data_IF_180161279440
#
_entry.id   IF_180161279440
#
_cell.length_a   1.000
_cell.length_b   1.000
_cell.length_c   1.000
_cell.angle_alpha   90.00
_cell.angle_beta   90.00
_cell.angle_gamma   90.00
#
_symmetry.space_group_name_H-M   'P 1'
#
loop_
_entity.id
_entity.type
_entity.pdbx_description
1 polymer ?
#
# COMPACT_ATOMS: atom_id res chain seq x y z
N UNK A 1 -1.57 -8.49 36.98
CA UNK A 1 -1.63 -6.73 36.63
C UNK A 1 -2.96 -5.65 36.64
N UNK A 2 -2.62 -4.93 36.79
CA UNK A 2 -4.38 -3.48 36.77
C UNK A 2 -4.44 -3.48 35.57
N UNK A 3 -6.08 -3.55 35.14
CA UNK A 3 -6.77 -3.44 34.03
C UNK A 3 -6.06 -2.23 33.49
N UNK A 4 -5.82 -0.83 34.13
CA UNK A 4 -4.89 0.16 32.87
C UNK A 4 -3.60 -0.66 32.34
N UNK A 5 -2.61 -1.46 32.71
CA UNK A 5 -1.72 -1.66 32.74
C UNK A 5 -1.85 -2.65 31.34
N UNK A 6 -2.43 -3.42 31.20
CA UNK A 6 -3.14 -4.56 30.32
C UNK A 6 -3.70 -3.75 28.96
N UNK A 7 -4.12 -2.63 28.99
CA UNK A 7 -4.56 -1.54 28.65
C UNK A 7 -3.71 -0.93 27.48
N UNK A 8 -2.75 0.02 28.37
CA UNK A 8 -1.45 0.57 27.96
C UNK A 8 -0.69 -0.35 27.21
N UNK A 9 -0.36 -1.80 27.33
CA UNK A 9 0.12 -2.50 26.85
C UNK A 9 -0.39 -3.43 25.13
N UNK A 10 -1.67 -3.53 25.24
CA UNK A 10 -2.66 -3.59 24.42
C UNK A 10 -2.57 -2.88 23.30
N UNK A 11 -2.21 -1.34 23.67
CA UNK A 11 -2.13 -0.18 22.68
C UNK A 11 -0.91 -0.39 22.24
N UNK A 12 0.01 -0.61 23.00
CA UNK A 12 1.39 -0.51 22.15
C UNK A 12 1.49 -1.84 21.44
N UNK A 13 1.03 -3.03 21.44
CA UNK A 13 1.22 -4.30 21.02
C UNK A 13 0.50 -4.32 19.45
N UNK A 14 -0.44 -3.35 19.59
CA UNK A 14 -0.95 -3.26 17.95
C UNK A 14 -0.39 -2.31 17.25
N UNK A 15 0.50 -1.17 18.19
CA UNK A 15 1.48 -0.23 17.46
C UNK A 15 2.41 -1.43 16.57
N UNK A 16 3.64 -1.78 17.53
CA UNK A 16 4.25 -2.55 16.60
C UNK A 16 3.48 -4.05 15.62
N UNK A 17 2.40 -4.47 15.75
CA UNK A 17 1.92 -4.85 14.98
C UNK A 17 1.44 -4.47 13.57
N UNK A 18 0.69 -2.81 13.53
CA UNK A 18 0.69 -1.99 12.79
C UNK A 18 2.13 -1.64 11.19
N UNK A 19 3.18 -1.62 12.27
CA UNK A 19 4.03 -1.08 11.99
C UNK A 19 4.96 -2.49 11.34
N UNK A 20 4.75 -4.08 12.05
CA UNK A 20 5.70 -4.57 11.02
C UNK A 20 4.50 -5.23 9.95
N UNK A 21 3.07 -4.98 10.03
CA UNK A 21 2.33 -5.19 9.17
C UNK A 21 2.57 -4.28 7.91
N UNK A 22 2.96 -3.30 7.79
CA UNK A 22 3.51 -2.11 6.86
C UNK A 22 4.56 -2.51 6.22
N UNK A 23 5.57 -3.04 6.92
CA UNK A 23 7.35 -3.58 6.84
C UNK A 23 6.77 -4.69 6.08
N UNK A 24 5.53 -5.64 6.07
CA UNK A 24 5.83 -7.04 5.77
C UNK A 24 5.19 -6.34 4.17
N UNK A 25 3.95 -5.44 4.01
CA UNK A 25 3.55 -4.88 2.97
C UNK A 25 4.35 -4.33 1.76
N UNK A 26 5.60 -3.42 2.29
CA UNK A 26 6.51 -3.10 2.07
C UNK A 26 6.63 -3.05 0.31
N UNK A 27 6.88 -4.39 -0.13
CA UNK A 27 6.81 -4.75 -1.49
C UNK A 27 5.77 -5.12 -2.60
N UNK A 28 4.37 -5.03 -2.01
CA UNK A 28 3.04 -4.87 -2.37
C UNK A 28 3.22 -3.53 -2.52
N UNK A 29 2.73 -2.09 -1.63
CA UNK A 29 2.56 -0.72 -1.95
C UNK A 29 3.56 -0.19 -2.87
N UNK A 30 5.10 -0.61 -2.74
CA UNK A 30 6.27 0.61 -3.12
C UNK A 30 5.97 0.32 -4.61
N UNK A 31 5.69 -0.61 -4.85
CA UNK A 31 5.81 -1.24 -6.96
C UNK A 31 4.34 -0.31 -7.01
N UNK A 32 3.39 -0.38 -6.32
CA UNK A 32 2.12 0.67 -6.90
C UNK A 32 2.24 2.06 -6.80
N UNK A 33 3.04 2.80 -5.44
CA UNK A 33 3.33 3.79 -5.56
C UNK A 33 4.55 4.16 -6.08
N UNK A 34 5.60 3.51 -6.65
CA UNK A 34 6.09 3.91 -7.15
C UNK A 34 5.61 3.99 -8.87
N UNK A 35 5.20 3.25 -9.20
CA UNK A 35 4.33 3.48 -11.34
C UNK A 35 3.32 4.99 -10.80
N UNK A 36 2.85 4.92 -9.98
CA UNK A 36 2.10 6.42 -9.17
C UNK A 36 2.71 7.45 -9.76
N UNK A 37 3.91 7.69 -9.34
CA UNK A 37 4.92 8.49 -8.96
C UNK A 37 5.53 8.65 -10.71
N UNK A 38 5.98 7.83 -11.20
CA UNK A 38 6.46 7.67 -12.41
C UNK A 38 6.06 7.64 -13.76
N UNK A 39 4.74 7.76 -13.62
CA UNK A 39 3.40 8.32 -14.67
C UNK A 39 3.16 9.64 -14.59
N UNK A 40 3.58 10.20 -13.56
CA UNK A 40 3.34 11.49 -13.19
C UNK A 40 4.45 12.22 -14.31
N UNK A 41 5.80 11.67 -13.41
CA UNK A 41 6.78 12.33 -14.37
C UNK A 41 7.18 12.24 -15.59
N UNK A 42 6.43 11.17 -16.76
CA UNK A 42 6.21 11.19 -17.76
C UNK A 42 5.26 11.96 -18.14
N UNK A 43 4.18 12.53 -17.34
CA UNK A 43 3.14 13.42 -18.41
C UNK A 43 3.77 14.79 -18.41
N UNK A 44 4.61 15.14 -17.51
CA UNK A 44 5.17 16.12 -17.33
C UNK A 44 6.54 16.43 -18.46
N UNK A 45 7.32 15.46 -18.90
CA UNK A 45 8.05 15.06 -19.71
C UNK A 45 7.21 15.45 -21.34
N UNK A 46 5.55 15.00 -21.04
CA UNK A 46 5.05 15.02 -22.76
C UNK A 46 4.58 16.18 -22.62
N UNK A 47 4.53 17.16 -21.75
CA UNK A 47 4.12 18.74 -21.91
C UNK A 47 5.41 19.45 -22.22
N UNK A 48 6.65 19.03 -22.25
CA UNK A 48 7.57 19.92 -23.17
C UNK A 48 7.45 20.50 -25.00
N UNK A 49 7.51 21.56 -24.87
CA UNK A 49 7.03 22.31 -25.78
C UNK A 49 8.13 21.56 -26.92
N UNK A 50 7.74 21.52 -28.12
CA UNK A 50 8.42 21.08 -29.90
C UNK A 50 9.70 21.66 -29.74
N UNK A 51 9.88 22.78 -29.60
CA UNK A 51 11.07 23.69 -29.90
C UNK A 51 12.35 23.12 -28.55
N UNK A 52 12.15 22.79 -27.39
CA UNK A 52 13.17 21.69 -26.67
C UNK A 52 13.10 20.47 -26.83
N UNK A 53 11.98 20.12 -27.43
CA UNK A 53 12.37 18.34 -27.85
C UNK A 53 13.34 18.15 -29.15
N UNK A 54 13.21 19.20 -30.81
CA UNK A 54 14.06 19.19 -31.59
C UNK A 54 15.63 19.64 -31.14
N UNK A 55 15.35 20.43 -30.19
CA UNK A 55 16.94 21.22 -29.77
C UNK A 55 17.58 19.76 -28.71
N UNK A 56 17.17 19.19 -28.06
CA UNK A 56 17.42 17.83 -27.28
C UNK A 56 17.90 17.03 -28.51
N UNK A 57 17.05 16.35 -29.66
CA UNK A 57 16.95 15.93 -30.75
C UNK A 57 18.15 15.79 -31.59
N UNK A 58 18.72 17.27 -32.00
CA UNK A 58 19.53 17.60 -32.56
C UNK A 58 20.92 17.33 -31.61
N UNK A 59 21.01 17.72 -30.50
CA UNK A 59 22.05 17.51 -29.65
C UNK A 59 22.37 16.10 -29.71
N UNK A 60 21.30 15.31 -29.29
CA UNK A 60 21.64 13.65 -29.18
C UNK A 60 21.95 12.83 -30.77
N UNK A 61 21.71 13.64 -31.42
CA UNK A 61 22.00 13.04 -33.17
C UNK A 61 23.52 13.78 -33.23
N UNK A 62 23.95 14.37 -33.01
CA UNK A 62 24.95 15.37 -33.10
C UNK A 62 25.97 14.20 -32.20
N UNK A 63 25.91 14.00 -30.95
CA UNK A 63 26.41 13.05 -30.45
C UNK A 63 26.50 11.67 -30.76
N UNK A 64 25.42 10.96 -31.50
CA UNK A 64 25.46 9.98 -32.06
C UNK A 64 26.34 9.92 -33.43
N UNK A 65 26.46 11.04 -34.39
CA UNK A 65 27.05 10.71 -35.45
C UNK A 65 28.68 11.02 -34.93
N UNK A 66 29.35 11.23 -34.23
CA UNK A 66 30.72 11.27 -33.65
C UNK A 66 30.85 9.71 -33.02
N UNK A 67 30.28 9.15 -32.22
CA UNK A 67 30.23 7.47 -31.42
C UNK A 67 30.08 6.64 -33.07
N UNK A 68 29.29 6.75 -33.92
CA UNK A 68 29.38 5.92 -35.42
C UNK A 68 30.91 6.24 -35.82
N UNK A 69 31.51 7.57 -36.17
CA UNK A 69 32.96 7.38 -36.49
C UNK A 69 34.10 6.65 -35.36
N UNK A 70 33.76 7.06 -33.80
CA UNK A 70 35.17 6.83 -32.60
C UNK A 70 34.58 5.48 -32.69
N UNK A 71 33.63 4.94 -32.64
CA UNK A 71 33.36 3.14 -32.04
C UNK A 71 32.56 3.73 -30.64
N UNK A 72 31.98 3.03 -30.12
CA UNK A 72 31.89 3.31 -28.59
C UNK A 72 32.98 2.42 -27.97
N UNK A 73 33.01 4.01 -26.82
CA UNK A 73 33.56 4.16 -26.09
C UNK A 73 32.71 3.11 -25.00
N UNK A 74 32.04 2.20 -24.53
CA UNK A 74 31.40 2.05 -23.32
C UNK A 74 32.16 2.00 -22.11
N UNK A 75 32.07 2.77 -21.29
CA UNK A 75 32.09 3.47 -19.84
C UNK A 75 32.43 1.79 -18.91
N UNK A 76 33.55 1.84 -17.66
CA UNK A 76 33.23 0.69 -16.83
C UNK A 76 31.69 0.07 -17.04
N UNK A 77 31.51 -1.09 -17.01
CA UNK A 77 30.23 -1.98 -16.54
C UNK A 77 29.38 -1.21 -15.33
N UNK A 78 28.27 -0.71 -15.99
CA UNK A 78 27.19 0.08 -15.05
C UNK A 78 26.96 -0.38 -13.53
N UNK A 79 27.58 -1.73 -13.28
CA UNK A 79 27.54 -2.23 -12.22
C UNK A 79 28.38 -2.05 -11.20
N UNK A 80 29.53 -2.04 -12.05
CA UNK A 80 30.83 -2.17 -10.74
C UNK A 80 31.44 -1.09 -9.84
N UNK A 81 29.89 -0.71 -9.26
CA UNK A 81 30.32 0.45 -8.53
C UNK A 81 30.97 1.61 -8.58
N UNK A 82 29.75 2.64 -9.66
CA UNK A 82 30.27 4.17 -9.84
C UNK A 82 30.39 4.70 -8.18
N UNK A 83 31.70 5.22 -8.34
CA UNK A 83 31.94 5.99 -6.65
C UNK A 83 31.14 7.23 -6.99
N UNK A 84 30.24 7.73 -7.85
CA UNK A 84 29.61 8.86 -8.43
C UNK A 84 28.41 8.65 -7.30
N UNK A 85 28.77 9.19 -6.12
CA UNK A 85 27.69 9.71 -4.74
C UNK A 85 27.11 10.97 -5.42
N UNK A 86 26.91 11.35 -6.90
CA UNK A 86 26.43 12.97 -7.32
C UNK A 86 25.02 12.62 -7.51
N UNK A 87 24.32 13.63 -6.42
CA UNK A 87 22.92 13.55 -6.65
C UNK A 87 22.46 14.14 -8.11
N UNK A 88 21.85 13.47 -8.53
CA UNK A 88 21.55 14.14 -10.09
C UNK A 88 19.93 14.51 -9.81
N UNK A 89 19.77 15.81 -11.26
CA UNK A 89 18.08 15.65 -11.20
C UNK A 89 17.61 14.61 -12.14
N UNK A 90 16.74 13.67 -11.64
CA UNK A 90 15.83 12.62 -12.17
C UNK A 90 15.18 13.73 -13.22
N UNK A 91 14.64 14.86 -13.08
CA UNK A 91 13.68 15.34 -14.08
C UNK A 91 14.37 16.13 -15.47
N UNK A 92 15.77 16.75 -15.14
CA UNK A 92 16.60 16.68 -16.06
C UNK A 92 16.87 15.55 -16.87
N UNK A 93 17.31 14.29 -16.34
CA UNK A 93 18.00 13.15 -17.72
C UNK A 93 16.54 12.41 -17.86
N UNK A 94 16.03 12.58 -17.35
CA UNK A 94 13.85 12.08 -18.13
C UNK A 94 14.09 11.98 -19.46
N UNK A 95 14.08 10.98 -20.23
CA UNK A 95 14.08 11.41 -21.89
C UNK A 95 12.83 10.61 -21.98
N UNK A 96 12.35 9.59 -21.51
CA UNK A 96 11.54 8.28 -22.01
C UNK A 96 10.87 7.49 -21.28
N UNK A 97 10.40 6.58 -21.73
CA UNK A 97 10.36 5.49 -21.14
C UNK A 97 10.66 4.12 -21.91
N UNK A 98 10.69 3.08 -21.43
CA UNK A 98 10.82 1.52 -22.01
C UNK A 98 10.09 0.81 -21.62
N UNK A 99 8.81 0.34 -22.96
CA UNK A 99 8.03 -0.87 -22.52
C UNK A 99 7.83 -2.03 -23.16
N UNK A 100 7.96 -3.61 -22.39
CA UNK A 100 7.69 -4.76 -22.94
C UNK A 100 6.97 -5.38 -22.85
N UNK A 101 5.89 -5.78 -23.81
CA UNK A 101 4.49 -6.27 -22.83
C UNK A 101 4.50 -7.72 -23.25
N UNK A 102 5.62 -8.36 -23.23
CA UNK A 102 5.44 -9.53 -22.92
C UNK A 102 5.54 -9.97 -21.07
N UNK A 103 6.37 -8.85 -20.46
CA UNK A 103 6.77 -9.44 -19.02
C UNK A 103 5.79 -7.96 -18.23
N UNK A 104 4.65 -7.33 -18.99
CA UNK A 104 4.36 -6.71 -18.38
C UNK A 104 4.88 -4.95 -17.74
N UNK A 105 6.52 -4.77 -18.73
CA UNK A 105 7.40 -4.15 -18.25
C UNK A 105 6.73 -2.69 -19.20
N UNK A 106 6.99 -1.37 -18.02
CA UNK A 106 6.86 0.07 -18.28
C UNK A 106 7.51 0.91 -17.51
N UNK A 107 8.59 0.95 -17.86
CA UNK A 107 9.38 2.40 -16.84
C UNK A 107 10.06 3.56 -17.76
N UNK A 108 10.52 4.13 -16.58
CA UNK A 108 11.05 5.38 -16.96
C UNK A 108 12.59 4.80 -17.87
N UNK A 109 12.71 6.05 -18.45
CA UNK A 109 14.45 6.14 -19.04
C UNK A 109 14.94 7.10 -18.97
N UNK A 110 15.95 7.21 -18.51
CA UNK A 110 17.05 8.02 -18.34
C UNK A 110 18.20 8.06 -19.15
N UNK A 111 18.72 9.45 -19.68
CA UNK A 111 20.06 9.27 -20.42
C UNK A 111 21.12 8.91 -20.23
N UNK A 112 21.58 9.17 -18.44
CA UNK A 112 22.84 8.69 -18.47
C UNK A 112 22.69 7.72 -17.12
N UNK A 113 23.72 7.22 -17.02
CA UNK A 113 23.88 5.55 -16.25
C UNK A 113 24.44 6.15 -14.57
N UNK A 114 24.37 6.30 -13.62
CA UNK A 114 24.28 6.07 -11.96
C UNK A 114 23.46 5.55 -11.17
N UNK A 115 24.10 5.03 -10.03
CA UNK A 115 23.62 4.65 -8.90
C UNK A 115 22.50 5.01 -8.58
N UNK A 116 22.09 6.79 -8.62
CA UNK A 116 20.96 7.18 -8.62
C UNK A 116 19.67 6.80 -9.42
N UNK A 117 19.84 6.84 -10.69
CA UNK A 117 19.17 6.92 -11.81
C UNK A 117 18.41 5.58 -12.25
N UNK A 118 19.57 4.48 -11.73
CA UNK A 118 19.55 2.76 -11.88
C UNK A 118 18.65 2.38 -10.93
N UNK A 119 18.22 3.35 -9.37
CA UNK A 119 17.37 2.99 -8.94
C UNK A 119 15.80 3.53 -9.16
N UNK A 120 15.26 4.10 -10.26
CA UNK A 120 14.31 4.65 -10.37
C UNK A 120 13.91 4.20 -11.91
N UNK A 121 14.91 3.45 -13.21
CA UNK A 121 14.42 2.95 -14.06
C UNK A 121 15.36 2.62 -14.90
N UNK A 122 15.52 2.96 -16.14
CA UNK A 122 16.38 1.84 -16.91
C UNK A 122 16.88 3.50 -17.34
N UNK A 123 18.19 3.40 -17.90
CA UNK A 123 19.24 3.82 -18.42
C UNK A 123 19.94 3.85 -19.38
N UNK A 124 20.23 5.00 -20.14
CA UNK A 124 21.50 4.71 -21.61
C UNK A 124 22.62 4.86 -20.85
N UNK A 125 23.68 3.89 -21.27
CA UNK A 125 25.07 3.65 -20.65
C UNK A 125 25.71 4.62 -21.25
N UNK A 126 27.04 5.49 -20.89
CA UNK A 126 27.85 6.31 -21.04
C UNK A 126 29.12 5.73 -22.12
N UNK A 127 28.82 6.36 -23.42
CA UNK A 127 29.58 5.89 -24.89
C UNK A 127 29.02 5.23 -25.53
N UNK A 128 28.00 4.74 -25.03
CA UNK A 128 26.78 4.11 -26.47
C UNK A 128 25.59 5.62 -27.31
N UNK A 129 25.77 4.87 -28.11
CA UNK A 129 24.29 5.80 -29.07
C UNK A 129 23.56 6.27 -27.80
N UNK A 130 22.80 7.43 -28.23
CA UNK A 130 21.69 7.84 -27.67
C UNK A 130 20.15 6.98 -28.21
N UNK A 131 19.28 6.32 -27.90
CA UNK A 131 17.87 5.86 -28.06
C UNK A 131 16.81 6.37 -28.63
N UNK A 132 17.53 7.31 -29.70
CA UNK A 132 16.99 8.04 -30.84
C UNK A 132 16.91 7.18 -32.38
N UNK A 133 17.24 5.96 -32.40
CA UNK A 133 16.98 5.50 -33.33
C UNK A 133 18.27 5.97 -34.60
N UNK A 134 18.45 5.26 -35.79
CA UNK A 134 18.92 6.14 -36.92
C UNK A 134 20.01 4.62 -37.27
N UNK A 135 20.43 4.63 -38.61
CA UNK A 135 21.51 3.57 -39.32
C UNK A 135 22.76 3.79 -38.69
N UNK A 136 24.03 2.77 -38.09
CA UNK A 136 24.99 3.00 -37.27
C UNK A 136 24.56 3.42 -36.19
N UNK A 137 23.68 2.90 -35.57
CA UNK A 137 23.56 3.49 -34.11
C UNK A 137 23.27 1.62 -33.07
N UNK A 138 23.87 2.31 -31.87
CA UNK A 138 23.72 0.98 -31.19
C UNK A 138 23.47 1.66 -29.72
N UNK A 139 22.39 1.48 -28.81
CA UNK A 139 22.04 1.84 -27.34
C UNK A 139 22.23 0.89 -26.97
N UNK A 140 22.87 1.24 -25.65
CA UNK A 140 22.73 0.16 -24.28
C UNK A 140 21.92 1.06 -23.27
N UNK A 141 20.99 0.17 -23.18
CA UNK A 141 20.03 0.73 -21.74
C UNK A 141 20.23 -0.42 -20.95
N UNK A 142 20.56 -0.16 -19.78
CA UNK A 142 20.70 -0.83 -18.22
C UNK A 142 19.95 -0.41 -17.06
N UNK A 143 19.76 -1.77 -16.54
CA UNK A 143 18.85 -1.64 -15.23
C UNK A 143 18.83 -2.30 -14.53
N UNK A 144 18.75 -2.38 -12.98
CA UNK A 144 18.53 -3.72 -12.23
C UNK A 144 17.92 -4.53 -12.17
N UNK A 145 18.26 -6.00 -12.02
CA UNK A 145 17.62 -7.06 -11.62
C UNK A 145 17.53 -7.29 -9.86
N UNK A 146 15.99 -7.36 -9.64
CA UNK A 146 16.02 -7.70 -7.96
C UNK A 146 16.14 -6.55 -7.29
N UNK A 147 15.51 -5.63 -7.19
CA UNK A 147 15.69 -4.04 -6.66
C UNK A 147 14.58 -4.58 -5.99
N UNK A 148 14.60 -4.17 -4.20
CA UNK A 148 13.47 -4.34 -3.42
C UNK A 148 12.44 -3.73 -3.65
N UNK A 149 12.74 -2.35 -3.86
CA UNK A 149 11.32 -0.91 -4.32
C UNK A 149 11.00 -0.98 -5.65
N UNK A 150 11.73 -2.25 -6.76
CA UNK A 150 11.16 -1.62 -8.08
C UNK A 150 11.45 -3.23 -8.63
N UNK A 151 10.62 -3.70 -9.88
CA UNK A 151 11.16 -4.57 -10.82
C UNK A 151 11.75 -4.69 -11.87
N UNK A 152 11.58 -3.34 -12.30
CA UNK A 152 13.17 -3.06 -13.98
C UNK A 152 13.34 -4.26 -14.30
N UNK A 153 14.45 -4.56 -14.32
CA UNK A 153 14.82 -5.51 -15.74
C UNK A 153 14.59 -7.31 -14.17
N UNK A 154 14.22 -6.95 -13.95
CA UNK A 154 13.65 -8.42 -12.82
C UNK A 154 13.86 -9.66 -14.34
N UNK A 155 12.24 -9.56 -14.55
CA UNK A 155 11.84 -10.48 -15.73
C UNK A 155 12.72 -10.41 -16.87
N UNK A 156 13.78 -9.57 -17.54
CA UNK A 156 14.36 -9.56 -19.11
C UNK A 156 14.50 -10.94 -18.92
N UNK A 157 15.29 -12.33 -18.26
CA UNK A 157 15.51 -13.41 -18.67
C UNK A 157 14.32 -13.93 -19.15
N UNK A 158 12.80 -13.68 -18.96
CA UNK A 158 11.83 -14.28 -19.17
C UNK A 158 11.33 -13.93 -21.03
N UNK A 159 12.09 -12.68 -21.32
CA UNK A 159 12.01 -11.92 -23.06
C UNK A 159 12.88 -13.39 -23.94
N UNK A 160 12.34 -13.64 -24.72
CA UNK A 160 12.82 -14.28 -26.17
C UNK A 160 13.16 -13.94 -27.40
N UNK A 161 14.13 -14.43 -28.42
CA UNK A 161 14.22 -14.02 -29.77
C UNK A 161 12.91 -13.79 -29.77
N UNK A 162 12.40 -12.72 -30.98
CA UNK A 162 10.78 -12.07 -31.57
C UNK A 162 10.14 -11.82 -30.94
N UNK A 163 10.69 -11.11 -29.76
CA UNK A 163 9.35 -10.40 -28.61
C UNK A 163 9.63 -9.08 -28.64
N UNK A 164 9.02 -8.25 -28.94
CA UNK A 164 9.63 -6.56 -29.29
C UNK A 164 9.39 -5.84 -27.47
N UNK A 165 10.26 -5.06 -28.03
CA UNK A 165 10.47 -3.99 -26.76
C UNK A 165 10.01 -2.09 -27.40
N UNK A 166 9.52 -1.39 -27.16
CA UNK A 166 9.34 0.07 -27.69
C UNK A 166 9.53 0.67 -26.77
N UNK A 167 10.72 1.80 -27.17
CA UNK A 167 11.51 3.19 -26.55
C UNK A 167 10.31 4.22 -27.17
N UNK A 168 9.76 5.35 -25.98
CA UNK A 168 9.30 5.87 -26.22
C UNK A 168 10.13 7.64 -25.97
N UNK A 169 10.66 7.89 -26.97
CA UNK A 169 11.68 8.99 -26.29
C UNK A 169 11.28 9.91 -27.24
N UNK A 170 11.72 11.47 -26.74
CA UNK A 170 10.99 12.63 -27.56
C UNK A 170 10.34 12.32 -28.57
N UNK A 171 8.77 11.64 -27.56
CA UNK A 171 7.70 11.53 -28.59
C UNK A 171 7.47 11.13 -29.79
N UNK A 172 8.54 9.98 -29.73
CA UNK A 172 8.87 9.02 -30.59
C UNK A 172 8.52 7.73 -30.28
N UNK A 173 7.73 6.83 -30.93
CA UNK A 173 7.76 5.19 -30.77
C UNK A 173 8.45 4.53 -31.36
N UNK A 174 9.88 3.83 -30.82
CA UNK A 174 10.89 2.83 -31.39
C UNK A 174 10.53 1.40 -31.24
N UNK A 175 10.07 1.04 -32.07
CA UNK A 175 9.94 -0.48 -31.86
C UNK A 175 11.75 -1.24 -31.98
N UNK A 176 11.51 -2.34 -31.05
CA UNK A 176 12.90 -2.80 -31.58
C UNK A 176 12.27 -5.00 -31.22
N UNK A 177 12.77 -5.39 -32.41
CA UNK A 177 12.47 -7.31 -32.34
C UNK A 177 13.71 -7.69 -31.86
N UNK A 178 13.72 -8.92 -30.91
CA UNK A 178 14.95 -9.25 -30.39
C UNK A 178 15.21 -10.33 -31.06
N UNK A 179 16.32 -10.36 -31.59
CA UNK A 179 17.36 -11.30 -32.26
C UNK A 179 18.41 -12.26 -31.36
N UNK A 180 19.27 -11.75 -30.56
CA UNK A 180 19.96 -12.21 -30.04
C UNK A 180 19.84 -11.97 -28.61
N UNK A 181 20.29 -12.84 -27.61
CA UNK A 181 20.29 -12.72 -25.80
C UNK A 181 21.47 -14.09 -25.57
N UNK A 182 22.36 -13.22 -25.02
CA UNK A 182 23.85 -13.33 -24.46
C UNK A 182 23.72 -13.45 -22.88
N UNK A 183 24.75 -13.99 -22.48
CA UNK A 183 25.08 -14.12 -21.08
C UNK A 183 26.65 -14.01 -21.16
N UNK A 184 27.52 -12.75 -20.50
CA UNK A 184 28.33 -12.83 -20.90
C UNK A 184 29.31 -12.17 -19.46
N UNK A 185 30.65 -12.09 -19.18
CA UNK A 185 31.24 -11.49 -18.09
C UNK A 185 30.98 -9.99 -18.14
N UNK A 186 31.18 -9.32 -17.00
CA UNK A 186 31.17 -7.92 -17.32
C UNK A 186 32.17 -7.18 -17.94
N UNK A 187 33.33 -7.75 -17.85
CA UNK A 187 34.50 -7.11 -19.16
C UNK A 187 34.63 -7.29 -20.35
N UNK A 188 33.45 -8.69 -20.55
CA UNK A 188 33.03 -8.78 -22.50
C UNK A 188 31.91 -7.81 -22.77
N UNK A 189 32.71 -6.78 -23.95
CA UNK A 189 31.50 -6.02 -24.42
C UNK A 189 31.75 -5.92 -26.22
N UNK A 190 32.29 -6.92 -26.33
CA UNK A 190 32.21 -7.21 -27.96
C UNK A 190 31.36 -6.91 -28.08
N UNK A 191 30.29 -7.82 -28.10
CA UNK A 191 28.44 -8.10 -28.38
C UNK A 191 27.89 -6.13 -28.36
N UNK A 192 28.63 -5.38 -27.94
CA UNK A 192 28.23 -3.72 -27.89
C UNK A 192 28.79 -2.86 -28.62
N UNK A 193 29.28 -2.91 -29.71
CA UNK A 193 29.93 -2.37 -30.61
C UNK A 193 28.90 -1.75 -31.94
N UNK A 194 28.88 -0.85 -32.68
CA UNK A 194 28.19 -0.36 -33.11
C UNK A 194 28.23 -0.82 -34.54
N UNK A 195 26.89 -1.51 -35.18
CA UNK A 195 27.14 -1.96 -36.92
C UNK A 195 26.70 -0.89 -37.80
N UNK A 196 27.45 -0.76 -38.61
CA UNK A 196 27.23 0.43 -39.50
C UNK A 196 25.99 0.35 -40.38
N UNK A 197 25.61 -0.53 -40.67
CA UNK A 197 23.83 -0.45 -41.10
C UNK A 197 22.79 -1.08 -40.28
N UNK A 198 23.00 -0.52 -39.39
CA UNK A 198 22.13 -1.03 -38.23
C UNK A 198 21.50 -0.03 -37.18
N UNK A 199 20.47 -0.29 -36.79
CA UNK A 199 19.71 0.49 -35.81
C UNK A 199 19.52 -0.71 -34.85
N UNK A 200 20.23 -0.54 -33.55
CA UNK A 200 20.15 -1.69 -32.74
C UNK A 200 20.05 -0.83 -31.17
N UNK A 201 19.59 -1.76 -30.37
CA UNK A 201 19.42 -1.14 -28.47
C UNK A 201 19.94 -3.23 -27.50
N UNK A 202 20.54 -2.42 -27.28
CA UNK A 202 20.44 -4.01 -26.32
C UNK A 202 20.15 -3.54 -24.85
N UNK A 203 19.45 -4.53 -24.15
CA UNK A 203 18.40 -4.23 -23.20
C UNK A 203 20.00 -5.00 -21.99
N UNK A 204 19.99 -4.77 -21.13
CA UNK A 204 21.98 -4.76 -19.89
C UNK A 204 20.88 -5.34 -18.65
N UNK A 205 20.79 -6.36 -17.88
CA UNK A 205 21.28 -6.58 -16.44
C UNK A 205 21.89 -7.15 -15.80
N UNK A 206 22.10 -7.57 -14.52
CA UNK A 206 22.93 -8.43 -14.16
C UNK A 206 22.26 -9.52 -13.55
N UNK A 207 22.89 -11.25 -14.18
CA UNK A 207 22.33 -12.29 -13.87
C UNK A 207 23.75 -13.28 -13.57
N UNK A 208 23.67 -14.69 -13.22
CA UNK A 208 21.92 -14.81 -12.34
C UNK A 208 21.72 -14.15 -10.95
N UNK A 209 20.39 -14.15 -11.06
CA UNK A 209 19.86 -13.63 -9.84
C UNK A 209 20.16 -13.58 -8.45
N UNK A 210 20.51 -12.61 -8.09
CA UNK A 210 21.24 -12.72 -6.79
C UNK A 210 22.71 -12.95 -6.42
N UNK A 211 23.19 -13.22 -7.46
CA UNK A 211 24.87 -13.67 -7.76
C UNK A 211 25.54 -12.34 -8.51
N UNK A 212 24.26 -12.01 -9.64
CA UNK A 212 25.17 -10.85 -10.17
C UNK A 212 26.62 -10.62 -11.05
N UNK A 213 27.10 -12.18 -11.18
CA UNK A 213 28.15 -12.84 -11.78
C UNK A 213 28.60 -12.35 -13.09
N UNK A 214 27.54 -12.04 -14.23
CA UNK A 214 26.98 -11.80 -15.64
C UNK A 214 26.61 -10.54 -15.83
N UNK A 215 26.01 -10.65 -17.38
CA UNK A 215 25.61 -9.59 -17.54
C UNK A 215 24.51 -10.65 -19.08
N UNK A 216 23.36 -10.43 -18.48
CA UNK A 216 22.53 -10.79 -19.37
C UNK A 216 21.92 -9.73 -20.28
N UNK A 217 22.29 -10.19 -22.20
CA UNK A 217 22.42 -8.96 -22.95
C UNK A 217 21.01 -9.42 -23.80
N UNK A 218 20.13 -8.63 -24.14
CA UNK A 218 18.88 -8.81 -24.90
C UNK A 218 19.10 -7.88 -25.82
N UNK A 219 19.13 -8.45 -26.88
CA UNK A 219 19.43 -7.11 -28.25
C UNK A 219 18.28 -7.11 -29.62
N UNK A 220 17.95 -6.09 -29.97
CA UNK A 220 16.84 -6.16 -30.39
C UNK A 220 16.95 -5.41 -31.93
N UNK A 221 16.84 -5.52 -33.07
CA UNK A 221 17.01 -4.76 -34.36
C UNK A 221 15.97 -4.03 -34.74
N UNK A 222 15.70 -2.66 -35.19
CA UNK A 222 14.69 -1.77 -35.69
C UNK A 222 13.18 -2.74 -36.22
N UNK A 223 12.64 -2.21 -36.02
CA UNK A 223 10.95 -2.39 -36.83
C UNK A 223 10.20 -1.59 -37.03
N UNK A 224 9.39 -1.45 -37.81
CA UNK A 224 8.19 -0.44 -38.00
C UNK A 224 7.27 -0.58 -36.48
N UNK A 225 7.05 0.55 -35.96
CA UNK A 225 6.17 0.73 -35.13
C UNK A 225 4.88 0.59 -35.73
N UNK A 226 4.04 -0.27 -35.31
CA UNK A 226 2.70 -0.96 -35.76
C UNK A 226 1.57 -0.12 -34.70
N UNK A 227 0.22 -0.81 -35.33
CA UNK A 227 -1.09 0.09 -34.33
C UNK A 227 -1.66 -1.29 -33.22
N UNK A 228 -0.79 -2.25 -34.12
CA UNK A 228 -0.87 -3.94 -32.96
C UNK A 228 0.19 -3.75 -31.92
N UNK A 229 1.60 -3.08 -31.78
CA UNK A 229 2.26 -3.04 -31.03
C UNK A 229 1.39 -2.06 -29.98
N UNK A 230 0.84 -1.02 -30.30
CA UNK A 230 -0.06 -0.18 -29.60
C UNK A 230 -0.84 -0.69 -28.52
N UNK A 231 -2.02 -1.17 -29.03
CA UNK A 231 -2.41 -2.17 -28.64
C UNK A 231 -2.49 -3.26 -27.46
N UNK A 232 -1.30 -3.94 -27.95
CA UNK A 232 -0.72 -4.98 -26.94
C UNK A 232 -0.19 -4.15 -25.75
N UNK A 233 0.79 -2.95 -25.84
CA UNK A 233 0.82 -1.77 -24.90
C UNK A 233 0.42 -1.25 -24.26
N UNK A 234 -0.95 -1.17 -25.07
CA UNK A 234 -2.13 -0.32 -24.04
C UNK A 234 -2.78 -1.03 -23.58
N UNK A 235 -3.06 -2.28 -23.88
CA UNK A 235 -3.91 -3.35 -22.98
C UNK A 235 -3.24 -3.67 -22.08
N UNK A 236 -1.90 -3.78 -22.27
CA UNK A 236 -0.40 -4.28 -20.72
C UNK A 236 -0.83 -3.29 -19.68
N UNK A 237 -0.75 -2.10 -19.80
CA UNK A 237 -0.59 -0.87 -19.24
C UNK A 237 -1.68 -0.31 -18.19
N UNK A 238 -2.91 -0.45 -18.93
CA UNK A 238 -3.98 -0.50 -18.52
C UNK A 238 -4.20 -1.05 -17.26
N UNK A 239 -3.80 -2.78 -17.33
CA UNK A 239 -4.23 -4.07 -16.34
C UNK A 239 -3.40 -3.66 -15.63
N UNK A 240 -1.87 -3.47 -16.00
CA UNK A 240 -1.28 -2.76 -14.74
C UNK A 240 -1.31 -1.62 -13.75
N UNK A 241 -1.91 -1.01 -14.44
CA UNK A 241 -2.39 0.30 -13.79
C UNK A 241 -3.59 -0.02 -12.60
N UNK A 242 -4.43 -0.53 -13.03
CA UNK A 242 -5.44 -0.99 -12.71
C UNK A 242 -5.03 -1.55 -11.42
N UNK A 243 -4.13 -2.99 -11.91
CA UNK A 243 -3.66 -3.73 -10.68
C UNK A 243 -2.58 -3.18 -9.43
N UNK A 244 -2.63 -2.68 -10.43
CA UNK A 244 -1.41 -1.19 -8.99
C UNK A 244 -2.44 -0.21 -8.18
N UNK A 245 -3.39 0.17 -8.82
CA UNK A 245 -4.50 0.71 -7.66
C UNK A 245 -5.35 0.28 -7.02
N UNK A 246 -5.32 -0.89 -7.70
CA UNK A 246 -6.40 -1.59 -6.69
C UNK A 246 -5.77 -1.92 -5.06
N UNK A 247 -4.19 -2.57 -5.41
CA UNK A 247 -3.32 -2.63 -3.90
C UNK A 247 -3.01 -1.40 -3.48
N UNK A 248 -3.22 -0.37 -4.02
CA UNK A 248 -3.06 1.04 -3.34
C UNK A 248 -4.33 0.94 -2.50
N UNK A 249 -5.21 1.09 -3.39
CA UNK A 249 -6.73 1.01 -2.24
C UNK A 249 -7.05 0.09 -1.26
N UNK A 250 -6.88 -0.81 -1.31
CA UNK A 250 -6.53 -2.07 -0.60
C UNK A 250 -5.78 -2.15 0.48
N UNK A 251 -4.52 -1.28 0.40
CA UNK A 251 -3.20 -0.66 1.52
C UNK A 251 -4.08 -0.09 2.39
N UNK A 252 -4.53 1.13 1.73
CA UNK A 252 -5.36 2.14 2.10
C UNK A 252 -6.58 2.46 2.85
N UNK A 253 -7.55 0.87 2.35
CA UNK A 253 -8.79 1.06 3.27
C UNK A 253 -8.04 0.04 4.53
N UNK A 254 -7.22 -0.74 4.35
CA UNK A 254 -6.35 -1.69 5.80
C UNK A 254 -6.30 -0.61 6.51
N UNK A 255 -5.51 0.43 6.35
CA UNK A 255 -5.21 1.73 7.34
C UNK A 255 -6.07 2.30 8.08
N UNK A 256 -7.54 2.66 7.23
CA UNK A 256 -8.56 3.07 7.56
C UNK A 256 -9.20 2.41 8.45
N UNK A 257 -9.25 0.82 8.12
CA UNK A 257 -9.99 0.27 9.18
C UNK A 257 -9.07 0.01 10.41
N UNK A 258 -7.95 0.16 10.53
CA UNK A 258 -7.11 -0.06 11.74
C UNK A 258 -6.75 1.02 12.95
N UNK A 259 -7.11 2.57 12.12
CA UNK A 259 -7.04 3.48 12.39
C UNK A 259 -8.53 3.43 13.04
N UNK A 260 -9.53 3.40 12.83
CA UNK A 260 -10.21 3.03 13.11
C UNK A 260 -10.83 1.98 14.24
N UNK A 261 -10.39 1.01 14.12
CA UNK A 261 -10.14 -0.05 15.46
C UNK A 261 -9.68 0.37 16.60
N UNK A 262 -8.65 1.44 16.50
CA UNK A 262 -7.73 1.96 17.32
C UNK A 262 -8.24 3.29 18.05
N UNK A 263 -9.20 3.80 17.23
CA UNK A 263 -9.97 5.04 17.74
C UNK A 263 -11.16 4.56 18.42
N UNK A 264 -11.71 3.58 17.97
CA UNK A 264 -12.91 2.71 19.05
C UNK A 264 -12.22 1.86 19.98
N UNK A 265 -11.26 1.42 19.78
CA UNK A 265 -10.78 0.58 21.35
C UNK A 265 -10.52 2.52 22.33
N UNK A 266 -9.71 3.05 22.20
CA UNK A 266 -9.51 4.64 22.35
C UNK A 266 -10.60 5.73 23.40
N UNK A 267 -11.89 5.05 22.56
CA UNK A 267 -12.60 5.19 23.15
C UNK A 267 -13.31 5.10 23.77
N UNK A 268 -13.60 3.78 24.09
CA UNK A 268 -14.01 2.83 25.29
C UNK A 268 -13.11 2.51 26.33
N UNK A 269 -11.63 3.18 25.96
CA UNK A 269 -10.92 3.53 27.31
C UNK A 269 -11.43 4.55 28.02
N UNK A 270 -11.20 5.66 27.27
CA UNK A 270 -11.93 7.25 27.99
C UNK A 270 -13.05 6.84 28.91
N UNK A 271 -14.39 5.94 27.79
CA UNK A 271 -15.77 5.68 28.59
C UNK A 271 -15.39 5.48 29.90
N UNK A 272 -14.48 4.07 29.80
CA UNK A 272 -14.15 3.07 31.16
C UNK A 272 -13.43 3.84 32.27
N UNK A 273 -12.78 5.12 32.25
CA UNK A 273 -12.41 5.87 33.45
C UNK A 273 -13.49 6.67 33.70
N UNK A 274 -14.32 7.32 33.09
CA UNK A 274 -15.81 7.97 34.21
C UNK A 274 -16.77 6.79 34.53
N UNK A 275 -17.56 7.15 35.91
CA UNK A 275 -17.83 6.86 36.39
C UNK A 275 -19.44 7.08 36.78
N UNK A 276 -20.03 5.84 36.51
CA UNK A 276 -21.80 6.36 36.37
C UNK A 276 -22.38 5.47 38.07
N UNK A 277 -23.80 6.29 37.77
CA UNK A 277 -24.39 5.41 38.38
C UNK A 277 -25.22 4.93 38.02
N UNK A 278 -26.51 3.98 37.88
CA UNK A 278 -27.39 2.90 37.51
C UNK A 278 -28.67 2.74 38.76
N UNK A 279 -29.65 4.15 38.13
CA UNK A 279 -31.00 3.58 39.34
C UNK A 279 -31.89 3.49 38.10
N UNK A 280 -32.79 2.97 38.82
CA UNK A 280 -33.62 2.50 38.27
C UNK A 280 -35.13 1.71 39.38
N UNK A 281 -36.65 2.06 39.01
CA UNK A 281 -37.43 1.45 40.13
C UNK A 281 -38.12 -0.19 39.26
N UNK A 282 -38.31 -1.09 39.97
CA UNK A 282 -39.34 -1.88 40.02
C UNK A 282 -40.24 -1.98 40.36
N UNK A 283 -41.44 -1.82 38.67
CA UNK A 283 -43.00 -1.48 39.64
C UNK A 283 -43.60 -2.53 38.82
N UNK A 284 -44.52 -3.30 39.64
CA UNK A 284 -45.65 -3.83 38.93
C UNK A 284 -46.77 -3.64 37.55
N UNK A 285 -47.49 -4.49 36.65
CA UNK A 285 -48.09 -3.94 36.50
C UNK A 285 -49.03 -2.98 36.22
N UNK A 286 -49.93 -2.32 37.47
CA UNK A 286 -50.38 -1.33 38.17
C UNK A 286 -49.46 -0.39 38.24
N UNK A 287 -48.26 -0.16 38.19
CA UNK A 287 -46.84 1.35 38.34
C UNK A 287 -46.89 0.88 39.97
N UNK A 288 -47.05 0.18 40.86
CA UNK A 288 -46.46 -0.26 42.35
C UNK A 288 -45.34 -0.10 42.56
N UNK A 289 -44.50 0.25 43.41
CA UNK A 289 -43.09 -0.93 43.58
C UNK A 289 -43.25 -1.72 44.02
N UNK A 290 -42.09 -2.78 44.00
CA UNK A 290 -42.04 -3.65 44.02
C UNK A 290 -40.67 -3.86 45.22
N UNK A 291 -40.80 -4.19 46.32
CA UNK A 291 -39.53 -4.77 47.42
C UNK A 291 -38.47 -6.27 47.04
N UNK A 292 -36.88 -6.44 47.52
CA UNK A 292 -36.73 -6.92 47.62
C UNK A 292 -36.55 -8.42 46.56
N UNK A 293 -36.29 -7.73 45.51
CA UNK A 293 -36.24 -7.85 44.07
C UNK A 293 -34.80 -7.88 43.40
N UNK A 294 -34.00 -9.17 43.39
CA UNK A 294 -32.55 -9.20 43.25
C UNK A 294 -32.44 -8.78 41.89
N UNK A 295 -30.89 -8.03 41.57
CA UNK A 295 -30.79 -7.57 40.06
C UNK A 295 -29.11 -7.96 40.13
N UNK A 296 -28.73 -8.67 39.03
CA UNK A 296 -27.33 -9.03 38.82
C UNK A 296 -26.56 -8.77 37.65
N UNK A 297 -25.41 -7.82 37.52
CA UNK A 297 -24.65 -7.24 36.52
C UNK A 297 -23.71 -8.27 35.91
N UNK A 298 -23.80 -8.76 34.90
CA UNK A 298 -23.05 -9.48 34.09
C UNK A 298 -21.91 -8.45 32.94
N UNK A 299 -21.15 -8.98 32.34
CA UNK A 299 -20.25 -8.48 31.09
C UNK A 299 -21.13 -8.21 29.91
N UNK A 300 -20.51 -7.48 28.71
CA UNK A 300 -21.33 -7.23 28.07
C UNK A 300 -21.90 -8.20 27.04
N UNK A 301 -21.16 -9.57 27.30
CA UNK A 301 -21.72 -11.15 26.27
C UNK A 301 -22.61 -12.13 27.27
N UNK A 302 -22.94 -11.28 28.72
CA UNK A 302 -24.31 -12.07 29.47
C UNK A 302 -23.24 -13.25 30.18
N UNK A 303 -22.09 -12.89 29.85
CA UNK A 303 -21.59 -14.79 30.35
C UNK A 303 -20.26 -14.35 31.67
N UNK A 304 -19.97 -13.46 32.07
CA UNK A 304 -18.91 -13.16 33.36
C UNK A 304 -19.93 -12.55 34.21
N UNK A 305 -20.18 -12.72 35.46
CA UNK A 305 -20.56 -11.95 36.52
C UNK A 305 -19.67 -10.90 36.85
N UNK A 306 -20.18 -9.77 36.96
CA UNK A 306 -19.70 -8.76 37.84
C UNK A 306 -19.24 -8.49 39.06
N UNK A 307 -18.00 -8.70 39.43
CA UNK A 307 -17.72 -8.63 40.85
C UNK A 307 -17.40 -7.28 41.53
N UNK A 308 -17.36 -6.98 42.78
CA UNK A 308 -17.15 -6.04 43.79
C UNK A 308 -16.61 -6.57 44.94
N UNK A 309 -15.09 -6.36 45.10
CA UNK A 309 -14.63 -6.53 46.41
C UNK A 309 -14.47 -8.58 46.33
N UNK A 310 -14.94 -9.40 45.20
CA UNK A 310 -14.25 -10.50 45.42
C UNK A 310 -16.12 -11.12 45.24
N UNK A 311 -17.37 -10.09 45.87
CA UNK A 311 -18.25 -11.45 45.20
C UNK A 311 -18.91 -10.28 44.30
N UNK A 312 -19.86 -11.46 43.71
CA UNK A 312 -21.21 -11.05 42.55
C UNK A 312 -21.50 -9.61 42.71
N UNK A 313 -22.04 -8.49 42.25
CA UNK A 313 -22.80 -7.23 42.49
C UNK A 313 -24.18 -7.20 42.21
N UNK A 314 -24.78 -7.88 43.49
CA UNK A 314 -26.19 -8.14 43.51
C UNK A 314 -26.56 -6.37 44.02
N UNK A 315 -27.92 -6.23 43.60
CA UNK A 315 -28.90 -5.02 44.06
C UNK A 315 -30.52 -5.94 44.53
N UNK A 316 -30.24 -4.95 45.59
CA UNK A 316 -32.32 -5.60 45.69
C UNK A 316 -33.05 -4.44 45.90
N UNK A 317 -34.22 -4.18 45.55
CA UNK A 317 -35.18 -2.99 45.37
C UNK A 317 -35.91 -2.43 46.85
N UNK A 318 -35.32 -1.77 46.95
CA UNK A 318 -35.98 -1.06 48.66
C UNK A 318 -37.56 -1.20 48.64
N UNK A 319 -38.14 -0.15 49.51
CA UNK A 319 -39.82 -0.35 49.91
C UNK A 319 -40.38 0.53 48.57
N UNK A 320 -39.30 1.50 48.20
CA UNK A 320 -40.00 2.53 47.13
C UNK A 320 -39.44 1.27 45.51
N UNK A 321 -39.65 0.56 45.56
CA UNK A 321 -38.79 -0.58 44.41
C UNK A 321 -37.59 0.11 43.59
N UNK A 322 -36.90 1.13 44.34
CA UNK A 322 -35.42 1.62 43.60
C UNK A 322 -34.33 0.36 43.95
N UNK A 323 -34.04 0.18 42.92
CA UNK A 323 -32.86 -0.63 42.65
C UNK A 323 -31.01 0.57 41.95
N UNK A 324 -30.24 0.38 43.24
CA UNK A 324 -28.95 1.25 42.35
C UNK A 324 -28.02 0.79 42.57
N UNK A 325 -27.16 0.88 41.34
CA UNK A 325 -26.04 0.73 40.85
C UNK A 325 -25.06 1.74 41.10
N UNK A 326 -24.26 1.30 42.12
CA UNK A 326 -23.47 3.12 42.26
C UNK A 326 -22.10 2.18 41.77
N UNK A 327 -20.78 3.90 41.22
CA UNK A 327 -19.50 3.77 40.75
C UNK A 327 -19.72 2.79 39.73
N UNK A 328 -20.03 2.52 38.72
CA UNK A 328 -20.31 1.71 37.82
C UNK A 328 -19.38 2.39 36.73
N UNK A 329 -18.22 1.63 36.27
CA UNK A 329 -17.46 1.95 34.81
C UNK A 329 -18.17 2.23 33.41
N UNK A 330 -17.81 3.20 32.90
CA UNK A 330 -18.63 3.54 31.89
C UNK A 330 -18.42 2.39 30.69
N UNK A 331 -19.48 1.56 30.70
CA UNK A 331 -19.41 0.09 29.52
C UNK A 331 -20.48 -0.12 29.28
N UNK A 332 -21.18 -1.37 28.72
CA UNK A 332 -22.37 -1.93 28.35
C UNK A 332 -22.52 -3.31 29.18
N UNK A 333 -23.15 -3.24 30.13
CA UNK A 333 -23.71 -4.80 30.75
C UNK A 333 -24.91 -5.26 30.67
N UNK A 334 -25.00 -6.59 30.74
CA UNK A 334 -26.24 -7.18 31.09
C UNK A 334 -26.67 -7.42 32.59
N UNK A 335 -27.62 -6.87 32.28
CA UNK A 335 -28.61 -6.92 33.39
C UNK A 335 -29.68 -8.15 33.57
N UNK A 336 -29.89 -9.24 35.08
CA UNK A 336 -30.49 -9.96 34.84
C UNK A 336 -31.67 -9.91 36.65
N UNK A 337 -32.43 -10.12 36.21
CA UNK A 337 -33.68 -10.15 37.10
C UNK A 337 -32.97 -11.83 38.27
N UNK A 338 -33.12 -11.82 39.46
CA UNK A 338 -32.52 -12.79 40.01
C UNK A 338 -33.85 -13.46 40.51
N UNK A 339 -34.35 -15.10 40.43
CA UNK A 339 -35.53 -15.72 40.47
C UNK A 339 -36.42 -16.25 39.79
N UNK A 340 -36.13 -15.50 38.23
CA UNK A 340 -36.79 -15.89 37.24
C UNK A 340 -35.55 -16.65 35.87
N UNK A 341 -35.58 -18.29 35.95
CA UNK A 341 -34.94 -18.79 34.62
C UNK A 341 -35.43 -17.60 33.46
N UNK A 342 -34.19 -16.95 32.74
CA UNK A 342 -34.38 -16.31 31.28
C UNK A 342 -35.37 -15.89 31.19
N UNK A 343 -36.08 -14.87 32.08
CA UNK A 343 -37.00 -13.76 31.64
C UNK A 343 -36.49 -12.32 32.23
N UNK A 344 -36.69 -11.52 32.00
CA UNK A 344 -35.82 -10.32 32.23
C UNK A 344 -34.74 -10.14 32.22
N UNK A 345 -33.97 -10.22 31.31
CA UNK A 345 -32.69 -9.48 30.88
C UNK A 345 -32.35 -8.69 29.93
N UNK A 346 -31.82 -7.63 30.38
CA UNK A 346 -31.67 -6.38 29.70
C UNK A 346 -30.32 -5.61 29.54
N UNK A 347 -29.56 -5.38 28.22
CA UNK A 347 -28.76 -4.67 28.38
C UNK A 347 -28.75 -3.34 28.90
N UNK A 348 -27.66 -2.86 29.86
CA UNK A 348 -27.50 -1.10 30.56
C UNK A 348 -26.08 -0.75 30.34
N UNK A 349 -26.47 0.58 30.38
CA UNK A 349 -25.04 1.34 30.73
C UNK A 349 -24.79 2.50 29.65
N UNK A 350 -23.38 2.85 29.11
CA UNK A 350 -23.29 4.13 28.06
C UNK A 350 -22.39 3.28 27.18
N UNK A 351 -22.97 3.89 25.93
CA UNK A 351 -22.36 3.71 24.17
C UNK A 351 -21.14 4.88 23.94
N UNK A 352 -21.82 6.00 24.37
CA UNK A 352 -20.77 7.10 23.40
C UNK A 352 -19.90 7.66 24.83
N UNK A 353 -19.13 9.12 24.73
CA UNK A 353 -18.40 9.74 25.81
C UNK A 353 -18.75 10.98 25.91
N UNK A 354 -19.92 10.95 25.03
CA UNK A 354 -21.15 12.37 25.86
C UNK A 354 -22.25 11.65 26.24
N UNK A 355 -22.59 10.66 26.15
CA UNK A 355 -23.37 9.79 27.59
C UNK A 355 -22.92 10.40 29.14
N UNK A 356 -24.13 11.34 29.60
CA UNK A 356 -23.75 11.39 31.26
C UNK A 356 -24.67 10.67 32.03
N UNK A 357 -25.91 9.78 31.60
CA UNK A 357 -26.45 8.62 32.29
C UNK A 357 -26.03 7.39 31.59
N UNK A 358 -26.72 6.22 32.52
CA UNK A 358 -26.73 5.04 31.77
C UNK A 358 -28.15 5.02 31.70
N UNK A 359 -28.24 3.88 30.92
CA UNK A 359 -29.71 3.82 29.78
C UNK A 359 -29.82 2.44 29.96
N UNK A 360 -31.34 1.80 29.73
CA UNK A 360 -31.89 0.80 28.97
C UNK A 360 -31.62 0.11 27.58
N UNK A 361 -31.40 -0.64 27.22
CA UNK A 361 -31.31 -0.97 26.03
C UNK A 361 -31.53 -2.32 25.30
N UNK A 362 -33.19 -2.61 25.84
CA UNK A 362 -33.78 -4.10 25.76
C UNK A 362 -33.73 -4.71 24.05
N UNK A 363 -33.99 -5.67 23.95
CA UNK A 363 -34.42 -6.17 22.66
C UNK A 363 -35.75 -5.34 21.97
N UNK A 364 -35.95 -5.51 20.89
CA UNK A 364 -37.31 -4.97 20.11
C UNK A 364 -38.43 -5.37 21.28
N UNK A 365 -38.77 -6.77 21.21
CA UNK A 365 -39.90 -7.64 22.05
C UNK A 365 -40.32 -7.73 23.30
N UNK A 366 -39.20 -6.39 23.86
CA UNK A 366 -38.69 -6.33 25.19
C UNK A 366 -38.90 -4.97 25.85
N UNK A 367 -39.23 -3.91 24.81
CA UNK A 367 -39.31 -2.43 24.88
C UNK A 367 -40.28 -1.93 25.79
N UNK A 368 -41.39 -2.54 25.72
CA UNK A 368 -42.68 -2.26 26.73
C UNK A 368 -42.51 -2.31 28.36
N UNK A 369 -41.45 -2.96 28.22
CA UNK A 369 -41.16 -3.56 29.92
C UNK A 369 -40.19 -2.67 30.30
N UNK A 370 -39.17 -2.02 29.43
CA UNK A 370 -38.01 -1.02 29.57
C UNK A 370 -38.11 0.31 29.36
N UNK A 371 -38.18 1.02 30.74
CA UNK A 371 -38.07 2.64 30.53
C UNK A 371 -37.22 3.24 30.51
N UNK A 372 -36.60 4.57 30.17
CA UNK A 372 -35.60 5.58 30.01
C UNK A 372 -35.98 7.02 29.76
N UNK A 373 -36.21 7.84 30.40
CA UNK A 373 -36.79 9.01 30.25
C UNK A 373 -35.91 10.37 31.04
N UNK A 374 -35.06 10.81 30.04
CA UNK A 374 -34.23 11.98 30.56
C UNK A 374 -33.46 11.63 32.04
N UNK A 375 -32.83 10.30 32.24
CA UNK A 375 -31.61 9.95 32.89
C UNK A 375 -32.39 8.92 34.29
N UNK A 376 -33.88 8.96 34.17
CA UNK A 376 -34.90 8.37 34.95
C UNK A 376 -34.74 6.70 34.36
N UNK A 377 -35.10 5.62 35.08
CA UNK A 377 -35.22 4.09 34.33
C UNK A 377 -36.15 3.50 35.02
N UNK A 378 -37.15 2.90 34.88
CA UNK A 378 -37.79 1.88 35.34
C UNK A 378 -38.10 0.70 34.87
N UNK A 379 -38.94 -0.26 35.43
CA UNK A 379 -39.40 -1.76 34.63
C UNK A 379 -40.97 -2.08 35.56
N UNK A 380 -41.34 -2.47 33.95
CA UNK A 380 -42.53 -2.20 34.46
C UNK A 380 -42.95 -3.52 33.99
N UNK A 381 -42.95 -4.50 35.03
CA UNK A 381 -43.35 -6.31 34.49
C UNK A 381 -45.47 -6.61 35.70
#
# INVERSE_FOLDING_TARGET
MTKKKRTKQNFILNLIFLIGFLVALYPFYVGALNHFIDEQRIKTLQSQTNKNILSKEASMRKKNAKLRQDGIVAGSDPFSGSTYNEHVDLKKHLIGKISISKIGLDIPLFDTTNEETLNYGATVLQGTSFPIGGEGTHSVISAHRGLASRVLFTNLNKVKKNDVFVLTVLHKKLAYKVFKIQIVKPEDYQGLKIEPNKDLVTLLTCTPYMINSHRLLVTGYRVPYTADMTKKIDTANKWHTLKQGIILIGVVLLLIGQFFLLCRKIVMMKLSKKKFNFSFYRLNKNGEPIADIGYQLFSKNGKVTLKRDGAPLIRYSNLDGQVVFDNLPGNMYVMKEMGIPNQNKVKIGVKKISDRHMSFYPKKQDQSYFNSKNGKNWIKL
#
